data_IF_310198530357
#
_entry.id   IF_310198530357
#
_cell.length_a   1.000
_cell.length_b   1.000
_cell.length_c   1.000
_cell.angle_alpha   90.00
_cell.angle_beta   90.00
_cell.angle_gamma   90.00
#
_symmetry.space_group_name_H-M   'P 1'
#
loop_
_entity.id
_entity.type
_entity.pdbx_description
1 polymer ?
#
# COMPACT_ATOMS: atom_id res chain seq x y z
N UNK A 1 2.96 -5.20 -15.62
CA UNK A 1 2.48 -5.22 -14.29
C UNK A 1 3.51 -4.36 -12.96
N UNK A 2 4.93 -4.94 -13.35
CA UNK A 2 6.04 -4.28 -12.72
C UNK A 2 6.16 -2.68 -12.54
N UNK A 3 5.51 -2.19 -13.60
CA UNK A 3 5.81 -0.94 -13.37
C UNK A 3 4.59 -0.20 -12.26
N UNK A 4 3.57 -0.57 -11.96
CA UNK A 4 2.76 -0.17 -10.91
C UNK A 4 2.67 -0.51 -9.70
N UNK A 5 3.53 -1.26 -9.26
CA UNK A 5 3.61 -2.28 -8.34
C UNK A 5 4.98 -1.08 -7.75
N UNK A 6 6.01 -0.59 -8.33
CA UNK A 6 6.88 0.34 -7.58
C UNK A 6 6.68 1.88 -7.26
N UNK A 7 5.53 1.55 -8.24
CA UNK A 7 4.39 3.83 -7.76
C UNK A 7 4.54 3.16 -6.75
N UNK A 8 3.37 1.82 -6.22
CA UNK A 8 2.65 1.94 -4.45
C UNK A 8 3.45 2.01 -3.73
N UNK A 9 4.54 0.92 -3.68
CA UNK A 9 5.68 0.36 -2.60
C UNK A 9 6.51 1.53 -2.49
N UNK A 10 6.87 2.95 -3.59
CA UNK A 10 7.32 3.63 -3.30
C UNK A 10 6.57 5.24 -2.78
N UNK A 11 5.78 4.94 -2.64
CA UNK A 11 4.37 5.78 -1.83
C UNK A 11 4.35 5.66 -0.51
N UNK A 12 4.04 4.15 -0.37
CA UNK A 12 4.05 3.93 1.00
C UNK A 12 5.13 3.92 1.78
N UNK A 13 6.69 3.91 1.46
CA UNK A 13 8.05 3.60 1.70
C UNK A 13 8.24 5.42 1.71
N UNK A 14 7.53 6.72 1.20
CA UNK A 14 7.76 7.74 1.25
C UNK A 14 7.82 8.32 2.66
N UNK A 15 8.84 9.19 2.75
CA UNK A 15 9.12 10.02 4.51
C UNK A 15 7.90 10.54 4.76
N UNK A 16 6.94 10.90 4.31
CA UNK A 16 5.44 11.62 4.43
C UNK A 16 4.57 10.52 4.97
N UNK A 17 4.28 9.13 4.32
CA UNK A 17 3.73 8.11 4.36
C UNK A 17 4.22 7.72 6.35
N UNK A 18 5.60 7.50 6.47
CA UNK A 18 6.00 6.82 7.35
C UNK A 18 5.79 7.64 8.70
N UNK A 19 5.75 9.10 8.04
CA UNK A 19 5.65 9.93 9.29
C UNK A 19 4.15 10.05 10.30
N UNK A 20 3.04 9.35 9.44
CA UNK A 20 1.71 9.38 9.76
C UNK A 20 1.92 8.00 11.23
N UNK A 21 2.98 7.34 11.00
CA UNK A 21 3.02 6.04 12.33
C UNK A 21 4.24 6.74 13.54
N UNK A 22 3.42 6.73 14.68
CA UNK A 22 4.08 7.18 15.83
C UNK A 22 3.53 6.37 16.97
N UNK A 23 4.47 6.63 18.13
CA UNK A 23 5.94 6.46 18.35
C UNK A 23 6.56 5.24 17.34
N UNK A 24 8.02 5.63 17.34
CA UNK A 24 8.88 4.87 16.26
C UNK A 24 9.04 3.22 16.20
N UNK A 25 8.53 2.87 17.68
CA UNK A 25 8.46 0.90 17.58
C UNK A 25 7.31 0.84 16.80
N UNK A 26 5.71 1.75 16.73
CA UNK A 26 5.01 1.32 15.89
C UNK A 26 5.05 0.82 14.90
N UNK A 27 5.93 2.40 14.95
CA UNK A 27 6.07 2.55 12.76
C UNK A 27 7.21 1.48 12.40
N UNK A 28 8.10 0.96 12.83
CA UNK A 28 9.00 -0.32 12.92
C UNK A 28 8.25 -1.19 12.69
N UNK A 29 7.03 -1.82 13.63
CA UNK A 29 5.62 -3.16 13.74
C UNK A 29 5.02 -3.19 11.90
N UNK A 30 4.92 -1.55 11.80
CA UNK A 30 4.19 -1.64 10.83
C UNK A 30 4.82 -2.00 9.51
N UNK A 31 5.73 -1.51 9.55
CA UNK A 31 7.04 -1.63 7.97
C UNK A 31 7.53 -3.02 8.11
N UNK A 32 7.94 -4.06 9.28
CA UNK A 32 7.93 -5.17 9.35
C UNK A 32 6.53 -6.25 7.92
N UNK A 33 5.36 -5.24 8.51
CA UNK A 33 4.89 -6.34 7.44
C UNK A 33 4.14 -5.89 5.95
N UNK A 34 4.54 -4.02 5.62
CA UNK A 34 4.68 -3.27 5.06
C UNK A 34 5.41 -3.59 3.44
N UNK A 35 6.68 -4.21 4.08
CA UNK A 35 8.02 -4.28 3.54
C UNK A 35 7.79 -6.28 2.93
N UNK A 36 6.87 -6.94 3.37
CA UNK A 36 7.05 -7.69 3.29
C UNK A 36 6.63 -8.39 1.83
N UNK A 37 6.98 -9.14 1.16
CA UNK A 37 7.02 -9.25 -0.21
C UNK A 37 5.42 -9.98 -0.71
N UNK A 38 4.61 -9.28 -1.26
CA UNK A 38 3.27 -9.28 -1.45
C UNK A 38 3.15 -9.51 -3.35
N UNK A 39 1.98 -9.98 -3.33
CA UNK A 39 1.43 -9.79 -4.84
C UNK A 39 1.06 -8.46 -5.28
N UNK A 40 1.05 -7.65 -4.84
CA UNK A 40 0.28 -5.92 -5.22
C UNK A 40 -0.91 -6.49 -5.97
N UNK A 41 -1.60 -7.16 -5.98
CA UNK A 41 -3.12 -7.31 -6.60
C UNK A 41 -3.83 -6.71 -6.59
N UNK A 42 -4.12 -5.89 -5.07
CA UNK A 42 -5.46 -5.24 -5.04
C UNK A 42 -4.78 -3.56 -5.75
N UNK A 43 -3.83 -3.41 -5.26
CA UNK A 43 -3.36 -1.94 -5.85
C UNK A 43 -3.51 -2.03 -7.65
N UNK A 44 -3.06 -3.14 -7.93
CA UNK A 44 -2.84 -3.34 -9.37
C UNK A 44 -4.15 -3.37 -9.95
N UNK A 45 -5.01 -4.34 -9.23
CA UNK A 45 -6.64 -4.14 -9.81
C UNK A 45 -7.05 -2.41 -10.06
N UNK A 46 -7.33 -1.81 -8.27
CA UNK A 46 -7.69 -0.53 -8.19
C UNK A 46 -7.00 0.36 -9.57
N UNK A 47 -5.44 0.27 -9.85
CA UNK A 47 -4.89 1.04 -10.90
C UNK A 47 -5.40 0.85 -12.29
N UNK A 48 -5.65 0.02 -12.40
CA UNK A 48 -6.06 -0.99 -13.73
C UNK A 48 -7.97 -0.27 -13.81
N UNK A 49 -8.78 -0.71 -12.93
CA UNK A 49 -9.95 0.10 -12.51
C UNK A 49 -9.87 1.42 -12.94
N UNK A 50 -9.16 2.32 -12.27
CA UNK A 50 -8.90 3.69 -12.95
C UNK A 50 -8.67 3.89 -14.28
N UNK A 51 -7.94 2.96 -14.64
CA UNK A 51 -7.19 3.83 -16.35
C UNK A 51 -8.51 2.92 -17.07
N UNK A 52 -8.84 2.32 -16.66
CA UNK A 52 -10.02 1.38 -17.31
C UNK A 52 -10.82 2.57 -17.82
N UNK A 53 -11.69 3.10 -17.08
CA UNK A 53 -12.87 3.94 -16.76
C UNK A 53 -12.23 5.77 -17.73
N UNK A 54 -11.16 5.58 -17.95
CA UNK A 54 -10.12 7.05 -18.11
C UNK A 54 -9.71 7.92 -17.54
N UNK A 55 -9.57 7.30 -16.19
CA UNK A 55 -8.77 8.15 -15.11
C UNK A 55 -7.18 8.15 -15.33
N UNK A 56 -6.10 8.64 -14.97
CA UNK A 56 -5.18 8.95 -14.64
C UNK A 56 -4.86 8.00 -13.29
N UNK A 57 -4.14 6.83 -13.74
CA UNK A 57 -3.41 5.94 -12.54
C UNK A 57 -2.54 6.65 -11.81
N UNK A 58 -2.20 7.93 -12.02
CA UNK A 58 -0.92 8.12 -11.28
C UNK A 58 -2.10 8.74 -10.18
N UNK A 59 -2.78 9.66 -10.26
CA UNK A 59 -3.87 10.06 -9.21
C UNK A 59 -4.27 9.51 -8.37
N UNK A 60 -4.68 7.82 -8.86
CA UNK A 60 -5.55 6.96 -8.03
C UNK A 60 -4.03 6.17 -6.95
N UNK A 61 -2.67 6.81 -7.12
CA UNK A 61 -1.94 6.10 -6.06
C UNK A 61 -2.36 5.83 -4.85
N UNK A 62 -2.61 7.53 -4.20
CA UNK A 62 -2.97 7.52 -2.63
C UNK A 62 -4.06 6.27 -2.48
N UNK A 63 -4.99 6.03 -2.96
CA UNK A 63 -6.19 4.92 -3.26
C UNK A 63 -5.35 3.57 -3.24
N UNK A 64 -4.66 3.14 -3.91
CA UNK A 64 -4.35 2.15 -4.18
C UNK A 64 -3.31 1.54 -2.94
N UNK A 65 -2.60 2.26 -2.36
CA UNK A 65 -1.68 2.60 -1.27
C UNK A 65 -2.64 2.15 -0.09
N UNK A 66 -3.56 3.00 0.39
CA UNK A 66 -4.22 2.87 0.93
C UNK A 66 -4.98 1.43 1.08
N UNK A 67 -5.52 1.01 -0.18
CA UNK A 67 -6.11 -0.82 0.12
C UNK A 67 -5.49 -1.46 0.54
N UNK A 68 -4.16 -1.28 0.02
CA UNK A 68 -3.11 -2.38 0.68
C UNK A 68 -3.13 -1.96 1.70
N UNK A 69 -2.87 -0.87 2.67
CA UNK A 69 -2.44 -1.03 3.84
C UNK A 69 -3.88 -1.19 4.67
N UNK A 70 -4.59 -1.25 3.99
CA UNK A 70 -6.22 -1.96 4.63
C UNK A 70 -5.76 -3.68 4.91
N UNK A 71 -5.72 -4.12 3.53
CA UNK A 71 -5.57 -5.21 3.85
C UNK A 71 -3.97 -5.81 4.69
N UNK A 72 -2.96 -4.97 4.96
CA UNK A 72 -2.07 -5.43 5.75
C UNK A 72 -2.36 -5.45 6.82
N UNK A 73 -3.30 -4.54 7.46
CA UNK A 73 -4.09 -4.41 8.67
C UNK A 73 -4.91 -5.90 8.80
N UNK A 74 -5.94 -6.30 8.30
CA UNK A 74 -6.36 -7.38 8.16
C UNK A 74 -5.52 -8.62 8.59
N UNK A 75 -4.31 -8.67 7.74
CA UNK A 75 -3.38 -9.98 8.04
C UNK A 75 -3.17 -9.84 9.79
N UNK A 76 -2.82 -8.56 9.71
CA UNK A 76 -2.38 -7.95 11.21
C UNK A 76 -3.36 -9.16 12.37
N UNK A 77 -4.21 -9.00 11.91
CA UNK A 77 -5.38 -8.94 12.75
C UNK A 77 -5.90 -10.55 13.23
N UNK A 78 -5.95 -10.96 11.31
CA UNK A 78 -6.48 -12.22 10.93
C UNK A 78 -5.26 -13.49 11.75
N UNK A 79 -3.94 -12.94 11.94
CA UNK A 79 -2.76 -14.09 12.83
C UNK A 79 -2.84 -13.92 14.30
N UNK A 80 -3.58 -12.87 14.89
CA UNK A 80 -3.88 -12.88 16.39
C UNK A 80 -5.16 -13.90 17.05
N UNK A 81 -6.04 -14.26 15.81
CA UNK A 81 -7.17 -14.87 16.00
C UNK A 81 -7.20 -16.43 16.43
#
# INVERSE_FOLDING_TARGET
MEKREKWVTSYLNSEEFRDWFHPHHLREAVYTYVNRAGKGLRPAVLLLACGAVGGDEREAIPAAAAVEMFHTWTLVHDDLI
#
